data_IF_083100589568
#
_entry.id   IF_083100589568
#
_cell.length_a   1.000
_cell.length_b   1.000
_cell.length_c   1.000
_cell.angle_alpha   90.00
_cell.angle_beta   90.00
_cell.angle_gamma   90.00
#
_symmetry.space_group_name_H-M   'P 1'
#
loop_
_entity.id
_entity.type
_entity.pdbx_description
1 polymer ?
#
# COMPACT_ATOMS: atom_id res chain seq x y z
N UNK A 1 -13.15 -29.87 19.35
CA UNK A 1 -13.24 -29.60 17.69
C UNK A 1 -11.98 -29.93 17.05
N UNK A 2 -11.78 -30.83 15.76
CA UNK A 2 -10.64 -31.10 14.71
C UNK A 2 -10.37 -30.39 14.01
N UNK A 3 -9.35 -29.87 13.64
CA UNK A 3 -9.13 -29.12 12.67
C UNK A 3 -9.19 -29.54 11.31
N UNK A 4 -9.59 -27.95 10.73
CA UNK A 4 -9.92 -28.21 9.50
C UNK A 4 -9.14 -29.18 8.50
N UNK A 5 -7.90 -28.80 8.52
CA UNK A 5 -6.68 -29.99 7.09
C UNK A 5 -6.15 -31.07 8.45
N UNK A 6 -5.96 -31.21 9.46
CA UNK A 6 -5.84 -32.80 10.02
C UNK A 6 -7.07 -33.03 11.11
N UNK A 7 -7.66 -33.93 10.35
CA UNK A 7 -9.02 -34.46 11.24
C UNK A 7 -8.10 -35.62 12.07
N UNK A 8 -7.04 -35.99 12.46
CA UNK A 8 -6.57 -36.31 13.21
C UNK A 8 -5.97 -35.76 14.63
N UNK A 9 -6.05 -34.44 14.51
CA UNK A 9 -5.25 -33.61 15.39
C UNK A 9 -6.53 -32.57 15.85
N UNK A 10 -6.52 -32.15 17.07
CA UNK A 10 -7.27 -31.51 18.22
C UNK A 10 -6.53 -29.75 17.44
N UNK A 11 -8.00 -28.93 17.31
CA UNK A 11 -8.05 -28.09 16.86
C UNK A 11 -7.47 -26.81 18.29
N UNK A 12 -6.66 -26.08 18.05
CA UNK A 12 -5.81 -25.40 19.08
C UNK A 12 -6.23 -24.14 18.94
N UNK A 13 -7.25 -23.56 18.03
CA UNK A 13 -7.79 -21.91 17.52
C UNK A 13 -8.20 -21.68 16.54
N UNK A 14 -8.81 -20.63 16.24
CA UNK A 14 -9.66 -19.76 15.08
C UNK A 14 -8.40 -19.41 14.24
N UNK A 15 -9.00 -19.59 13.02
CA UNK A 15 -8.67 -18.52 11.86
C UNK A 15 -9.15 -17.24 12.03
N UNK A 16 -8.12 -15.86 12.54
CA UNK A 16 -9.01 -14.73 12.19
C UNK A 16 -9.66 -14.35 10.96
N UNK A 17 -8.74 -14.67 10.13
CA UNK A 17 -9.41 -14.30 8.87
C UNK A 17 -10.47 -15.17 8.04
N UNK A 18 -10.72 -16.59 8.24
CA UNK A 18 -11.51 -17.21 7.79
C UNK A 18 -12.57 -18.02 9.12
N UNK A 19 -12.08 -17.68 10.20
CA UNK A 19 -12.66 -18.49 11.35
C UNK A 19 -12.90 -20.43 11.07
N UNK A 20 -11.93 -21.05 10.73
CA UNK A 20 -11.62 -21.72 10.59
C UNK A 20 -10.50 -22.72 11.90
N UNK A 21 -11.26 -24.06 12.03
CA UNK A 21 -10.39 -24.41 13.58
C UNK A 21 -8.81 -24.64 12.86
N UNK A 22 -8.09 -24.97 13.72
CA UNK A 22 -6.55 -25.19 13.18
C UNK A 22 -5.73 -25.58 14.49
N UNK A 23 -5.31 -26.82 13.96
CA UNK A 23 -4.17 -27.41 15.28
C UNK A 23 -2.64 -26.52 15.12
N UNK A 24 -2.17 -26.42 15.85
CA UNK A 24 -0.72 -25.36 16.36
C UNK A 24 0.17 -25.45 14.82
N UNK A 25 0.05 -27.16 14.06
CA UNK A 25 1.18 -27.05 13.07
C UNK A 25 0.51 -26.33 12.29
N UNK A 26 -0.75 -26.00 11.97
CA UNK A 26 -1.20 -25.22 10.84
C UNK A 26 -1.61 -23.47 11.16
N UNK A 27 -1.26 -23.23 12.38
CA UNK A 27 -1.20 -22.05 12.69
C UNK A 27 0.11 -21.21 12.20
N UNK A 28 0.34 -19.69 11.46
CA UNK A 28 1.00 -19.50 11.07
C UNK A 28 1.12 -18.71 12.38
N UNK A 29 2.86 -18.09 13.11
CA UNK A 29 3.08 -17.49 13.70
C UNK A 29 3.40 -16.05 13.53
N UNK A 30 2.77 -15.36 12.79
CA UNK A 30 2.28 -13.70 12.79
C UNK A 30 1.32 -13.81 14.15
N UNK A 31 2.02 -12.14 14.81
CA UNK A 31 1.14 -11.85 15.91
C UNK A 31 -0.64 -12.59 15.90
N UNK A 32 -1.09 -12.49 14.19
CA UNK A 32 -3.30 -13.17 14.72
C UNK A 32 -2.45 -14.56 13.92
N UNK A 33 -3.72 -15.50 14.78
CA UNK A 33 -3.66 -16.97 14.08
C UNK A 33 -4.26 -16.64 12.91
N UNK A 34 -3.60 -17.11 11.80
CA UNK A 34 -3.57 -17.52 10.34
C UNK A 34 -3.36 -18.24 9.71
N UNK A 35 -4.38 -18.78 9.03
CA UNK A 35 -3.99 -20.00 8.19
C UNK A 35 -3.36 -19.50 6.79
N UNK A 36 -2.85 -20.50 6.41
CA UNK A 36 -1.67 -20.33 5.06
C UNK A 36 -2.02 -19.63 4.18
N UNK A 37 -3.40 -19.97 3.36
CA UNK A 37 -4.47 -19.29 2.86
C UNK A 37 -4.71 -18.05 2.90
N UNK A 38 -5.27 -17.62 4.04
CA UNK A 38 -5.31 -16.25 4.63
C UNK A 38 -3.80 -14.90 4.71
N UNK A 39 -2.76 -16.20 4.93
CA UNK A 39 -1.73 -14.96 4.98
C UNK A 39 -1.54 -14.65 3.55
N UNK A 40 -1.47 -16.00 2.43
CA UNK A 40 -1.20 -15.89 0.92
C UNK A 40 -2.23 -14.40 0.82
N UNK A 41 -3.43 -14.62 1.18
CA UNK A 41 -4.45 -13.31 0.79
C UNK A 41 -4.17 -12.22 1.01
N UNK A 42 -3.48 -11.79 2.15
CA UNK A 42 -3.39 -10.57 2.91
C UNK A 42 -1.92 -9.86 1.95
N UNK A 43 -0.89 -10.94 2.04
CA UNK A 43 -0.09 -10.66 1.21
C UNK A 43 -0.59 -10.46 -0.08
N UNK A 44 -1.04 -10.70 -1.02
CA UNK A 44 -1.52 -10.45 -2.38
C UNK A 44 -2.48 -9.12 -2.29
N UNK A 45 -2.85 -9.15 -1.34
CA UNK A 45 -4.11 -7.56 -0.87
C UNK A 45 -3.08 -6.40 -0.85
N UNK A 46 -2.04 -6.69 -0.06
CA UNK A 46 -1.16 -5.61 0.16
C UNK A 46 -0.05 -5.14 -0.93
N UNK A 47 0.78 -6.62 -1.66
CA UNK A 47 0.98 -6.21 -3.12
C UNK A 47 0.31 -5.34 -4.21
N UNK A 48 -1.22 -6.02 -4.39
CA UNK A 48 -1.45 -5.04 -4.98
C UNK A 48 -2.26 -3.51 -4.98
N UNK A 49 -2.53 -3.54 -3.82
CA UNK A 49 -2.43 -2.54 -3.31
C UNK A 49 -1.22 -1.13 -3.58
N UNK A 50 0.17 -1.85 -3.56
CA UNK A 50 0.97 -0.96 -3.71
C UNK A 50 1.67 -0.94 -4.86
N UNK A 51 1.30 -2.06 -5.97
CA UNK A 51 1.00 -1.81 -7.51
C UNK A 51 0.00 -0.89 -8.04
N UNK A 52 -0.68 -0.94 -7.76
CA UNK A 52 -1.75 0.42 -7.98
C UNK A 52 -1.10 1.41 -7.75
N UNK A 53 -0.39 2.09 -6.41
CA UNK A 53 0.01 3.00 -6.33
C UNK A 53 1.40 3.23 -7.11
N UNK A 54 2.26 2.04 -7.55
CA UNK A 54 2.83 2.64 -8.01
C UNK A 54 2.63 2.55 -9.59
N UNK A 55 1.86 1.69 -10.42
CA UNK A 55 1.19 1.97 -11.47
C UNK A 55 0.78 3.55 -12.06
N UNK A 56 -0.53 4.09 -10.75
CA UNK A 56 -0.29 5.31 -10.81
C UNK A 56 0.86 6.57 -11.00
N UNK A 57 1.57 6.47 -9.92
CA UNK A 57 2.54 7.25 -9.72
C UNK A 57 3.47 6.88 -11.41
N UNK A 58 3.68 5.90 -12.25
CA UNK A 58 4.21 6.01 -13.24
C UNK A 58 3.24 6.22 -14.42
N UNK A 59 2.02 6.45 -14.34
CA UNK A 59 1.20 7.12 -15.95
C UNK A 59 1.73 8.55 -14.99
N UNK A 60 1.40 9.09 -13.88
CA UNK A 60 1.71 10.66 -13.81
C UNK A 60 2.64 10.91 -13.68
N UNK A 61 4.01 10.67 -14.04
CA UNK A 61 5.34 10.48 -14.48
C UNK A 61 5.09 10.54 -16.03
N UNK A 62 4.74 9.48 -16.96
CA UNK A 62 4.72 9.86 -18.15
C UNK A 62 3.65 10.74 -18.46
N UNK A 63 2.80 11.23 -18.17
CA UNK A 63 1.61 11.76 -18.31
C UNK A 63 2.47 13.43 -18.68
N UNK A 64 3.06 14.03 -17.33
CA UNK A 64 3.82 14.98 -17.18
C UNK A 64 4.96 15.22 -17.79
N UNK A 65 5.44 14.37 -18.27
CA UNK A 65 6.77 14.39 -19.26
C UNK A 65 6.35 14.43 -20.90
N UNK A 66 4.83 13.83 -21.47
CA UNK A 66 4.41 13.99 -22.14
C UNK A 66 3.73 15.32 -22.62
N UNK A 67 3.17 15.64 -21.61
CA UNK A 67 2.68 17.36 -21.50
C UNK A 67 3.59 18.39 -21.82
N UNK A 68 4.28 18.42 -20.60
CA UNK A 68 5.74 19.28 -20.48
C UNK A 68 6.46 19.07 -21.71
N UNK A 69 6.86 18.26 -22.66
CA UNK A 69 8.05 18.09 -23.61
C UNK A 69 7.63 18.91 -24.81
N UNK A 70 6.58 19.44 -25.01
CA UNK A 70 6.21 20.44 -26.04
C UNK A 70 6.63 22.22 -25.23
N UNK A 71 6.65 22.01 -23.75
CA UNK A 71 7.33 23.55 -23.29
C UNK A 71 8.43 24.15 -23.15
N UNK A 72 8.56 25.19 -23.58
CA UNK A 72 9.80 26.22 -23.99
C UNK A 72 10.56 25.74 -22.41
N UNK A 73 10.18 25.08 -21.70
CA UNK A 73 10.92 24.68 -20.64
C UNK A 73 12.24 23.95 -20.46
N UNK A 74 12.94 24.74 -19.68
CA UNK A 74 14.48 23.99 -19.32
C UNK A 74 14.06 22.70 -19.22
N UNK A 75 15.17 21.10 -19.43
CA UNK A 75 14.58 19.92 -19.46
C UNK A 75 14.57 19.65 -17.70
N UNK A 76 15.87 20.02 -16.78
CA UNK A 76 15.61 20.12 -15.53
C UNK A 76 14.01 20.21 -14.66
N UNK A 77 13.67 21.48 -14.80
CA UNK A 77 12.45 22.34 -14.81
C UNK A 77 11.42 20.73 -15.14
N UNK A 78 11.36 20.57 -16.10
CA UNK A 78 10.46 19.00 -16.86
C UNK A 78 10.64 17.56 -15.97
N UNK A 79 11.67 17.59 -15.79
CA UNK A 79 12.06 16.42 -14.96
C UNK A 79 12.13 16.39 -13.63
N UNK A 80 12.06 17.79 -12.73
CA UNK A 80 12.11 18.02 -10.98
C UNK A 80 10.07 17.89 -11.35
N UNK A 81 9.99 18.83 -11.88
CA UNK A 81 8.17 18.68 -11.69
C UNK A 81 7.65 17.53 -12.40
N UNK A 82 7.66 16.60 -13.09
CA UNK A 82 7.43 15.20 -13.87
C UNK A 82 8.05 14.26 -12.33
N UNK A 83 8.97 14.12 -11.77
CA UNK A 83 9.48 13.39 -10.14
C UNK A 83 8.77 13.89 -9.36
N UNK A 84 8.26 15.07 -9.09
CA UNK A 84 7.20 15.79 -7.63
C UNK A 84 5.95 15.12 -8.07
N UNK A 85 5.59 15.29 -9.43
CA UNK A 85 4.16 14.80 -10.01
C UNK A 85 4.02 13.24 -9.65
N UNK A 86 5.16 12.19 -9.87
CA UNK A 86 5.29 10.88 -9.71
C UNK A 86 4.73 10.73 -7.74
N UNK A 87 5.74 11.05 -6.90
CA UNK A 87 5.50 11.26 -5.50
C UNK A 87 4.07 11.79 -5.06
N UNK A 88 3.20 12.25 -6.04
CA UNK A 88 2.02 12.69 -5.21
C UNK A 88 1.20 11.95 -4.71
N UNK A 89 0.74 10.66 -5.20
CA UNK A 89 0.09 9.76 -4.91
C UNK A 89 0.68 8.72 -3.12
N UNK A 90 1.76 8.89 -2.97
CA UNK A 90 2.37 8.17 -2.21
C UNK A 90 2.43 9.32 -0.86
N UNK A 91 2.34 10.46 -1.31
CA UNK A 91 2.44 11.71 -0.06
C UNK A 91 0.87 11.85 0.20
N UNK A 92 0.12 11.59 -1.00
CA UNK A 92 -1.58 12.10 -0.47
C UNK A 92 -1.85 11.00 0.33
N UNK A 93 -1.64 9.46 0.16
CA UNK A 93 -1.72 8.23 0.99
C UNK A 93 -1.52 8.05 2.21
N UNK A 94 -0.59 9.41 2.41
CA UNK A 94 -0.11 9.10 4.22
C UNK A 94 -0.76 10.06 4.42
N UNK A 95 -1.46 11.37 3.87
CA UNK A 95 -1.63 12.14 4.61
C UNK A 95 -2.72 12.59 4.73
N UNK A 96 -3.81 11.56 3.91
CA UNK A 96 -5.02 11.16 3.87
C UNK A 96 -5.68 10.66 5.06
N UNK A 97 -4.89 9.82 5.96
CA UNK A 97 -4.61 8.98 6.90
C UNK A 97 -4.95 9.52 8.37
N UNK A 98 -3.71 10.94 8.59
CA UNK A 98 -4.20 11.76 9.69
C UNK A 98 -4.77 13.39 9.03
N UNK A 99 -4.87 13.59 8.08
CA UNK A 99 -5.96 14.38 7.60
C UNK A 99 -7.02 14.13 6.36
N UNK A 100 -8.00 14.31 6.40
CA UNK A 100 -8.60 13.97 5.50
C UNK A 100 -9.18 15.38 4.81
N UNK A 101 -9.32 15.04 3.36
CA UNK A 101 -9.39 15.90 2.31
C UNK A 101 -10.78 16.71 2.55
N UNK A 102 -10.92 17.97 2.96
CA UNK A 102 -12.13 18.72 3.23
C UNK A 102 -13.33 18.76 2.74
N UNK A 103 -13.95 17.78 2.99
CA UNK A 103 -15.07 17.25 2.31
C UNK A 103 -16.36 17.76 3.56
N UNK A 104 -15.89 18.32 4.47
CA UNK A 104 -16.43 18.67 5.63
C UNK A 104 -17.24 19.81 5.64
N UNK A 105 -16.62 20.54 4.28
CA UNK A 105 -16.93 22.41 4.38
C UNK A 105 -18.05 22.02 3.58
N UNK A 106 -18.96 22.95 3.32
CA UNK A 106 -20.00 22.70 2.97
C UNK A 106 -20.12 23.83 1.78
N UNK A 107 -18.82 25.35 1.46
CA UNK A 107 -18.75 26.21 0.59
C UNK A 107 -17.61 25.44 -0.24
N UNK A 108 -17.83 25.35 -1.21
CA UNK A 108 -17.00 25.18 -3.08
C UNK A 108 -15.45 25.91 -2.81
N UNK A 109 -15.81 27.05 -2.48
CA UNK A 109 -14.50 27.87 -2.46
C UNK A 109 -13.54 27.46 -0.96
N UNK A 110 -14.07 26.88 0.17
CA UNK A 110 -13.31 26.93 1.12
C UNK A 110 -12.83 24.90 1.02
N UNK A 111 -13.60 24.31 0.37
CA UNK A 111 -13.21 22.95 -0.10
C UNK A 111 -11.97 22.81 -1.25
N UNK A 112 -12.14 23.95 -2.46
CA UNK A 112 -10.63 24.08 -3.44
C UNK A 112 -9.74 24.53 -2.27
N UNK A 113 -9.58 25.15 -1.46
CA UNK A 113 -8.24 26.15 -0.44
C UNK A 113 -7.73 24.87 0.05
N UNK A 114 -8.62 23.99 0.72
CA UNK A 114 -8.06 23.18 1.69
C UNK A 114 -7.85 21.61 1.00
N UNK A 115 -8.25 21.60 -0.30
CA UNK A 115 -7.83 21.04 -1.15
C UNK A 115 -6.45 21.03 -1.96
N UNK A 116 -6.10 22.07 -2.44
CA UNK A 116 -4.86 22.98 -2.75
C UNK A 116 -4.18 22.90 -1.56
N UNK A 117 -4.32 23.37 -0.19
CA UNK A 117 -3.47 23.15 0.60
C UNK A 117 -2.87 21.56 0.84
N UNK A 118 -3.95 20.74 1.09
CA UNK A 118 -3.45 18.99 1.25
C UNK A 118 -3.10 18.76 0.12
N UNK A 119 -2.27 19.29 -1.46
CA UNK A 119 -2.18 18.80 -2.46
C UNK A 119 -0.54 19.48 -2.18
N UNK A 120 -0.50 20.54 -1.71
CA UNK A 120 0.47 21.19 -2.07
C UNK A 120 1.70 20.38 -0.02
N UNK A 121 0.77 20.17 0.68
CA UNK A 121 1.62 19.43 1.47
C UNK A 121 1.99 17.77 1.29
N UNK A 122 0.92 17.64 0.36
CA UNK A 122 1.06 15.60 -0.29
C UNK A 122 2.75 15.44 -0.79
N UNK A 123 2.59 17.10 -1.91
CA UNK A 123 3.73 16.92 -2.70
C UNK A 123 4.77 17.50 -2.21
N UNK A 124 4.99 17.90 -0.89
CA UNK A 124 6.60 18.39 -0.36
C UNK A 124 6.63 16.97 0.75
N UNK A 125 5.69 16.01 1.07
CA UNK A 125 5.74 15.44 2.01
C UNK A 125 5.90 13.32 0.69
N UNK A 126 5.50 13.80 -0.10
CA UNK A 126 5.83 12.69 -0.91
C UNK A 126 7.56 12.27 -1.46
N UNK A 127 7.88 13.68 -1.56
CA UNK A 127 9.55 13.40 -1.15
C UNK A 127 9.90 12.62 -0.09
N UNK A 128 9.88 12.92 0.43
CA UNK A 128 10.63 12.59 2.22
C UNK A 128 9.80 11.08 2.55
N UNK A 129 8.37 10.96 2.41
CA UNK A 129 7.73 9.34 2.16
C UNK A 129 7.74 8.53 1.57
N UNK A 130 7.85 8.75 0.58
CA UNK A 130 7.62 7.90 -1.01
C UNK A 130 8.88 6.71 -0.62
N UNK A 131 10.32 7.41 -0.57
CA UNK A 131 11.53 6.27 -0.26
C UNK A 131 10.93 5.40 1.08
N UNK A 132 10.42 6.16 1.89
CA UNK A 132 10.55 5.35 3.44
C UNK A 132 8.88 4.29 2.84
N UNK A 133 7.94 4.91 2.41
CA UNK A 133 6.79 3.84 2.49
C UNK A 133 7.43 2.60 1.33
N UNK A 134 8.03 2.68 0.38
CA UNK A 134 8.81 1.90 -0.37
C UNK A 134 9.56 0.93 0.03
N UNK A 135 10.28 1.42 0.53
CA UNK A 135 11.51 0.48 1.77
C UNK A 135 10.56 -0.64 2.63
N UNK A 136 9.50 -0.06 3.45
CA UNK A 136 8.78 -0.90 4.45
C UNK A 136 7.87 -2.12 3.71
N UNK A 137 7.66 -1.38 2.34
CA UNK A 137 6.30 -2.11 1.02
C UNK A 137 7.30 -3.32 1.04
N UNK A 138 8.50 -2.90 0.34
CA UNK A 138 9.71 -3.77 -0.31
C UNK A 138 10.02 -5.00 1.03
N UNK A 139 10.31 -4.44 2.49
CA UNK A 139 10.47 -5.36 3.59
C UNK A 139 9.55 -6.36 3.84
N UNK A 140 8.26 -5.72 3.68
CA UNK A 140 7.03 -6.70 4.32
C UNK A 140 6.61 -7.33 2.40
N UNK A 141 7.06 -7.41 1.73
CA UNK A 141 7.08 -8.13 0.46
C UNK A 141 8.13 -9.31 0.35
N UNK A 142 9.34 -9.02 1.20
CA UNK A 142 10.29 -10.23 1.07
C UNK A 142 9.84 -10.94 2.57
N UNK A 143 9.36 -10.05 3.42
CA UNK A 143 9.24 -11.25 4.33
C UNK A 143 7.86 -12.09 4.28
N UNK A 144 6.70 -11.43 3.35
CA UNK A 144 5.93 -12.25 2.82
C UNK A 144 6.26 -13.48 1.84
N UNK A 145 7.06 -13.59 1.05
CA UNK A 145 8.01 -14.20 0.28
C UNK A 145 8.48 -15.37 0.68
N UNK A 146 9.41 -15.09 1.78
CA UNK A 146 9.79 -16.23 2.82
C UNK A 146 9.27 -16.95 3.35
N UNK A 147 7.71 -16.62 3.84
CA UNK A 147 6.71 -17.02 4.47
C UNK A 147 6.09 -17.89 3.84
N UNK A 148 5.94 -17.67 2.22
CA UNK A 148 4.89 -18.22 1.73
C UNK A 148 5.76 -19.23 1.26
N UNK A 149 6.67 -19.18 0.93
CA UNK A 149 7.85 -20.57 0.58
C UNK A 149 8.13 -20.92 1.46
N UNK A 150 8.30 -21.59 2.39
CA UNK A 150 8.21 -22.05 3.76
C UNK A 150 7.00 -22.41 4.13
N UNK A 151 5.81 -21.97 3.83
CA UNK A 151 4.60 -22.75 3.92
C UNK A 151 4.38 -23.53 1.97
N UNK A 152 4.72 -23.30 1.25
CA UNK A 152 4.58 -24.19 0.43
C UNK A 152 5.34 -25.45 0.20
N UNK A 153 6.29 -25.44 1.13
CA UNK A 153 7.05 -26.31 1.12
C UNK A 153 6.76 -27.62 2.28
N UNK A 154 6.09 -27.38 3.09
CA UNK A 154 4.79 -28.07 4.07
C UNK A 154 3.98 -29.05 3.74
#
# INVERSE_FOLDING_TARGET
>A
MKCANHPENDATGLCTGCQRALCSKCQTDNDAVLCSRCVIAHNNAVTRYFFKQLAISGVLLVGTLSILSNSAMAWQTITTLALMASFLPFGWSALTRYFPPGHHYFHPAARFMALSFHLFVAALLGWLVGPWQIYKAVREIMKARSVNLSLNQQ
#
